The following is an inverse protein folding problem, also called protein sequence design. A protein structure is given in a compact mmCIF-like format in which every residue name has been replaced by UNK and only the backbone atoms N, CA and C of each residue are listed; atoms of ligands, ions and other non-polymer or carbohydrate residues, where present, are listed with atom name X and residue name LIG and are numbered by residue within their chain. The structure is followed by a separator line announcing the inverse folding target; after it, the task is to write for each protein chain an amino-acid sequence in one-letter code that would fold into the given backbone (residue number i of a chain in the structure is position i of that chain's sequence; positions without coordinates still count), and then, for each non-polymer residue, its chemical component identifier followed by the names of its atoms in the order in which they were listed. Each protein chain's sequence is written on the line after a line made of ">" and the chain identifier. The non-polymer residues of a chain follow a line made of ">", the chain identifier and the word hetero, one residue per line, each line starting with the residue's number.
data_IF_812384269549
#
_entry.id   IF_812384269549
#
_cell.length_a   1.000
_cell.length_b   1.000
_cell.length_c   1.000
_cell.angle_alpha   90.00
_cell.angle_beta   90.00
_cell.angle_gamma   90.00
#
_symmetry.space_group_name_H-M   'P 1'
#
loop_
_entity.id
_entity.type
_entity.pdbx_description
1 polymer ?
#
# COMPACT_ATOMS: atom_id res chain seq x y z
N UNK A 1 6.43 5.18 19.34
CA UNK A 1 5.25 4.52 18.19
C UNK A 1 5.43 2.77 18.46
N UNK A 2 5.16 1.84 18.73
CA UNK A 2 5.68 0.52 18.60
C UNK A 2 4.69 -0.68 17.00
N UNK A 3 4.40 0.56 16.28
CA UNK A 3 4.26 0.06 15.06
C UNK A 3 4.61 -1.41 14.49
N UNK A 4 5.79 -1.44 15.08
CA UNK A 4 7.24 -2.58 14.96
C UNK A 4 6.66 -3.72 15.39
N UNK A 5 6.16 -3.86 17.31
CA UNK A 5 6.01 -4.98 17.81
C UNK A 5 4.99 -5.93 17.13
N UNK A 6 3.71 -5.40 15.96
CA UNK A 6 2.71 -6.03 15.55
C UNK A 6 3.58 -6.82 13.96
N UNK A 7 4.47 -6.49 13.69
CA UNK A 7 4.78 -6.83 12.33
C UNK A 7 6.20 -7.88 12.80
N UNK A 8 6.76 -7.58 14.03
CA UNK A 8 7.88 -8.73 14.10
C UNK A 8 7.16 -9.88 14.01
N UNK A 9 7.82 -11.24 13.04
CA UNK A 9 7.89 -12.56 12.90
C UNK A 9 8.62 -12.96 14.23
N UNK A 10 7.96 -13.82 15.09
CA UNK A 10 8.60 -15.31 15.95
C UNK A 10 9.90 -14.50 16.45
N UNK A 11 10.03 -15.01 17.84
CA UNK A 11 10.86 -14.92 18.82
C UNK A 11 10.17 -15.55 20.10
N UNK A 12 11.17 -16.87 20.31
CA UNK A 12 10.37 -17.39 21.59
C UNK A 12 10.33 -17.05 22.61
N UNK A 13 9.49 -16.91 23.74
CA UNK A 13 9.15 -16.68 24.94
C UNK A 13 10.05 -16.47 25.95
N UNK A 14 10.94 -15.93 26.55
CA UNK A 14 11.28 -15.96 28.07
C UNK A 14 10.26 -15.04 28.93
N UNK A 15 9.79 -15.19 30.19
CA UNK A 15 8.93 -14.18 30.83
C UNK A 15 9.98 -12.99 31.47
N UNK A 16 9.84 -11.95 31.09
CA UNK A 16 10.51 -10.86 32.03
C UNK A 16 9.43 -10.04 32.31
N UNK A 17 8.98 -9.81 33.62
CA UNK A 17 7.96 -9.32 34.40
C UNK A 17 8.25 -7.36 34.67
N UNK A 18 6.85 -6.71 33.84
CA UNK A 18 6.69 -5.39 34.30
C UNK A 18 7.78 -4.41 34.03
N UNK A 19 7.53 -3.54 33.20
CA UNK A 19 7.99 -2.45 32.86
C UNK A 19 6.92 -1.58 31.86
N UNK A 20 6.19 -1.83 31.39
CA UNK A 20 5.30 -2.11 30.40
C UNK A 20 3.90 -0.77 30.30
N UNK A 21 3.79 -0.66 31.63
CA UNK A 21 2.26 0.11 31.94
C UNK A 21 2.29 1.65 31.72
N UNK A 22 3.56 2.03 31.72
CA UNK A 22 4.14 3.56 31.90
C UNK A 22 4.01 4.59 30.40
N UNK A 23 3.35 3.72 29.60
CA UNK A 23 3.20 4.37 28.23
C UNK A 23 1.85 4.61 27.30
N UNK A 24 0.97 4.02 28.11
CA UNK A 24 -0.41 4.56 27.76
C UNK A 24 -1.30 4.97 28.29
N UNK A 25 -0.66 6.46 29.38
CA UNK A 25 -1.52 7.68 29.93
C UNK A 25 -2.29 8.36 29.62
N UNK A 26 -3.31 7.85 29.57
CA UNK A 26 -5.05 8.52 29.17
C UNK A 26 -4.51 9.78 28.79
N UNK A 27 -4.17 10.95 29.77
CA UNK A 27 -4.14 11.91 29.85
C UNK A 27 -3.01 12.53 29.00
N UNK A 28 -1.80 11.76 28.33
CA UNK A 28 -1.14 12.29 27.73
C UNK A 28 -1.96 12.27 26.21
N UNK A 29 -2.44 11.25 25.97
CA UNK A 29 -3.38 10.81 24.67
C UNK A 29 -3.98 11.68 24.14
N UNK A 30 -5.65 12.31 25.66
CA UNK A 30 -6.24 13.29 25.80
C UNK A 30 -5.50 14.54 25.17
N UNK A 31 -4.33 15.17 25.62
CA UNK A 31 -3.44 16.00 25.33
C UNK A 31 -3.23 16.26 23.94
N UNK A 32 -2.51 15.16 23.30
CA UNK A 32 -1.93 15.25 22.45
C UNK A 32 -3.41 15.46 21.44
N UNK A 33 -4.41 14.70 21.56
CA UNK A 33 -5.64 15.19 20.87
C UNK A 33 -6.31 16.51 20.67
N UNK A 34 -6.02 16.71 21.97
CA UNK A 34 -6.95 18.29 22.02
C UNK A 34 -5.24 19.44 21.06
N UNK A 35 -4.35 19.49 21.19
CA UNK A 35 -3.11 19.73 20.84
C UNK A 35 -3.36 19.33 18.71
N UNK A 36 -3.59 18.49 18.22
CA UNK A 36 -4.24 17.78 17.01
C UNK A 36 -5.20 18.84 16.54
N UNK A 37 -6.10 18.65 17.43
CA UNK A 37 -7.84 19.81 16.96
C UNK A 37 -7.51 21.26 17.00
N UNK A 38 -6.24 21.63 17.75
CA UNK A 38 -6.33 23.35 17.88
C UNK A 38 -5.17 23.20 16.23
N UNK A 39 -4.37 22.38 15.88
CA UNK A 39 -3.22 22.68 14.92
C UNK A 39 -4.16 22.34 13.80
N UNK A 40 -5.23 21.37 13.84
CA UNK A 40 -5.77 21.03 12.44
C UNK A 40 -7.14 22.36 12.26
N UNK A 41 -7.19 23.04 13.41
CA UNK A 41 -7.87 24.21 13.28
C UNK A 41 -7.53 25.48 12.69
N UNK A 42 -6.19 25.84 12.97
CA UNK A 42 -5.40 26.61 12.80
C UNK A 42 -4.98 26.51 11.16
N UNK A 43 -5.03 25.11 10.97
CA UNK A 43 -4.67 25.04 9.45
C UNK A 43 -5.62 25.37 8.61
N UNK A 44 -7.02 24.73 8.35
CA UNK A 44 -8.08 25.30 8.28
C UNK A 44 -8.46 26.74 8.00
N UNK A 45 -8.17 27.22 9.09
CA UNK A 45 -8.91 28.70 9.15
C UNK A 45 -7.82 29.40 9.81
N UNK A 46 -6.75 29.15 8.30
CA UNK A 46 -5.27 30.36 9.15
C UNK A 46 -6.11 31.71 9.03
N UNK A 47 -4.90 32.45 10.05
CA UNK A 47 -4.87 34.22 10.11
C UNK A 47 -4.39 34.85 8.76
N UNK A 48 -3.73 33.79 8.16
CA UNK A 48 -2.95 34.69 6.71
C UNK A 48 -3.31 33.31 5.72
N UNK A 49 -3.54 34.04 3.97
CA UNK A 49 -3.16 32.29 3.26
C UNK A 49 -2.14 31.47 3.06
N UNK A 50 -2.50 30.53 3.54
CA UNK A 50 -1.28 29.56 3.63
C UNK A 50 -0.66 29.61 2.13
N UNK A 51 0.83 29.30 1.84
CA UNK A 51 1.59 28.94 0.72
C UNK A 51 1.04 27.41 0.66
N UNK A 52 1.31 26.88 -0.51
CA UNK A 52 1.12 25.40 -0.77
C UNK A 52 2.65 24.88 0.23
N UNK A 53 3.42 24.95 0.46
CA UNK A 53 4.60 24.59 1.40
C UNK A 53 4.70 24.66 2.48
N UNK A 54 3.81 25.82 3.16
CA UNK A 54 3.23 26.03 4.24
C UNK A 54 2.49 25.07 5.08
N UNK A 55 1.60 24.98 3.76
CA UNK A 55 0.32 24.00 3.87
C UNK A 55 0.94 22.32 4.68
N UNK A 56 2.14 21.92 3.30
CA UNK A 56 3.06 20.30 3.41
C UNK A 56 3.72 20.67 4.90
N UNK A 57 4.38 21.57 5.73
CA UNK A 57 4.75 21.79 6.62
C UNK A 57 4.42 21.66 7.53
N UNK A 58 3.13 22.26 7.45
CA UNK A 58 1.84 22.17 9.18
C UNK A 58 1.35 20.79 8.76
N UNK A 59 0.90 20.06 7.88
CA UNK A 59 0.65 18.81 7.69
C UNK A 59 1.23 17.80 8.15
N UNK A 60 3.25 17.67 8.00
CA UNK A 60 3.75 17.28 8.15
C UNK A 60 4.24 17.07 9.97
N UNK A 61 4.20 18.48 10.74
CA UNK A 61 4.20 18.36 11.85
C UNK A 61 2.50 18.29 12.41
N UNK A 62 1.27 17.73 11.83
CA UNK A 62 0.86 17.19 12.65
C UNK A 62 0.88 15.54 12.38
N UNK A 63 1.12 14.78 11.52
CA UNK A 63 1.49 13.43 11.08
C UNK A 63 1.79 12.70 12.76
N UNK A 64 3.24 12.44 13.21
CA UNK A 64 3.60 12.65 14.52
C UNK A 64 3.12 12.20 15.69
N UNK A 65 1.85 13.37 15.74
CA UNK A 65 0.82 13.60 16.82
C UNK A 65 -0.27 12.80 16.56
N UNK A 66 -1.15 12.69 15.19
CA UNK A 66 -1.92 11.78 14.85
C UNK A 66 -2.00 10.33 15.05
N UNK A 67 -0.48 9.91 14.54
CA UNK A 67 -0.61 8.57 14.65
C UNK A 67 0.11 8.13 16.20
N UNK A 68 0.61 9.15 17.41
CA UNK A 68 0.45 9.14 18.48
C UNK A 68 -0.46 8.82 19.23
N UNK A 69 -1.51 9.45 18.69
CA UNK A 69 -2.78 9.64 19.48
C UNK A 69 -3.78 8.04 18.91
N UNK A 70 -3.37 7.84 17.79
CA UNK A 70 -4.41 7.15 17.02
C UNK A 70 -3.72 5.43 16.74
N UNK A 71 -2.34 5.67 17.09
CA UNK A 71 -1.91 4.23 16.89
C UNK A 71 -1.94 2.86 18.04
N UNK A 72 -2.58 3.34 18.75
CA UNK A 72 -2.77 2.15 19.79
C UNK A 72 -4.40 2.66 20.32
N UNK A 73 -5.29 3.55 19.74
CA UNK A 73 -6.43 3.21 19.52
C UNK A 73 -7.41 2.43 18.63
N UNK A 74 -8.46 1.64 19.00
CA UNK A 74 -9.70 1.32 18.03
C UNK A 74 -9.29 2.36 16.60
N UNK A 75 -10.12 1.42 15.81
CA UNK A 75 -10.32 2.45 14.38
C UNK A 75 -11.53 3.05 14.80
N UNK A 76 -12.56 2.66 14.88
CA UNK A 76 -13.51 3.17 15.28
C UNK A 76 -13.55 5.01 16.10
N UNK A 77 -12.50 4.45 16.71
CA UNK A 77 -12.45 6.00 17.80
C UNK A 77 -11.91 7.08 17.10
N UNK A 78 -11.19 7.25 15.85
CA UNK A 78 -11.22 8.23 15.01
C UNK A 78 -12.43 9.24 14.68
N UNK A 79 -13.28 8.56 14.54
CA UNK A 79 -14.34 9.07 14.24
C UNK A 79 -14.87 9.91 15.11
N UNK A 80 -15.23 9.62 16.55
CA UNK A 80 -15.27 9.92 17.47
C UNK A 80 -15.06 10.87 18.35
N UNK A 81 -13.55 10.57 18.14
CA UNK A 81 -12.37 11.33 19.08
C UNK A 81 -12.34 12.96 18.43
N UNK A 82 -12.50 12.55 16.83
CA UNK A 82 -11.54 13.58 15.90
C UNK A 82 -12.83 14.24 14.96
N UNK A 83 -13.48 15.25 14.98
CA UNK A 83 -14.42 15.13 13.82
C UNK A 83 -14.26 15.98 12.81
N UNK A 84 -13.35 16.38 12.61
CA UNK A 84 -12.53 16.85 11.40
C UNK A 84 -11.73 15.90 10.46
N UNK A 85 -11.90 14.64 11.27
CA UNK A 85 -11.10 13.72 10.62
C UNK A 85 -11.47 12.93 9.30
N UNK A 86 -12.61 13.72 8.57
CA UNK A 86 -12.70 13.39 6.49
C UNK A 86 -12.12 14.49 6.53
N UNK A 87 -12.09 15.73 6.91
CA UNK A 87 -11.17 16.80 5.81
C UNK A 87 -9.98 16.91 6.60
N UNK A 88 -9.24 16.04 7.54
CA UNK A 88 -7.94 15.77 7.43
C UNK A 88 -7.44 14.55 6.81
N UNK A 89 -8.06 13.06 6.59
CA UNK A 89 -8.02 12.39 5.61
C UNK A 89 -7.85 12.44 4.42
N UNK A 90 -8.33 13.87 3.30
CA UNK A 90 -8.51 14.67 2.74
C UNK A 90 -7.18 15.14 2.32
N UNK A 91 -6.84 16.00 3.61
CA UNK A 91 -5.52 16.54 3.47
C UNK A 91 -4.27 15.90 3.07
N UNK A 92 -4.21 14.67 4.44
CA UNK A 92 -3.53 13.92 4.16
C UNK A 92 -3.26 12.59 3.23
N UNK A 93 -4.43 12.26 2.19
CA UNK A 93 -4.57 11.76 1.35
C UNK A 93 -4.17 12.10 0.15
N UNK A 94 -4.29 13.79 -0.55
CA UNK A 94 -4.07 14.93 -0.97
C UNK A 94 -2.29 14.63 -0.65
N UNK A 95 -1.46 14.82 -0.01
CA UNK A 95 -0.28 15.29 0.36
C UNK A 95 0.36 14.06 -0.23
N UNK A 96 0.04 13.04 0.24
CA UNK A 96 0.65 11.25 -0.59
C UNK A 96 0.71 11.25 -2.15
N UNK A 97 -0.66 11.70 -2.34
CA UNK A 97 -0.52 11.38 -4.07
C UNK A 97 0.05 12.87 -4.60
N UNK A 98 0.09 13.94 -4.03
CA UNK A 98 1.12 15.29 -4.46
C UNK A 98 2.78 14.34 -4.48
N UNK A 99 3.12 14.08 -3.31
CA UNK A 99 4.38 13.76 -3.10
C UNK A 99 4.74 12.56 -3.85
N UNK A 100 3.96 11.54 -3.99
CA UNK A 100 4.34 10.49 -5.02
C UNK A 100 4.54 10.81 -6.19
N UNK A 101 3.51 11.60 -7.26
CA UNK A 101 3.54 12.25 -8.51
C UNK A 101 4.64 13.34 -8.62
N UNK A 102 5.10 14.39 -7.59
CA UNK A 102 6.52 14.52 -7.80
C UNK A 102 7.37 14.14 -7.86
N UNK A 103 7.49 12.96 -7.17
CA UNK A 103 9.01 11.73 -6.93
C UNK A 103 8.55 11.52 -8.85
N UNK A 104 7.76 10.73 -9.27
CA UNK A 104 7.74 10.12 -10.68
C UNK A 104 7.99 10.91 -11.55
N UNK A 105 7.37 12.62 -11.50
CA UNK A 105 7.70 12.93 -12.59
C UNK A 105 9.09 13.18 -13.18
N UNK A 106 8.80 13.36 -14.75
CA UNK A 106 10.07 13.22 -15.87
C UNK A 106 11.71 12.51 -15.02
N UNK A 107 11.27 11.39 -14.97
CA UNK A 107 12.26 10.64 -14.41
C UNK A 107 12.39 9.27 -15.24
N UNK A 108 13.04 8.56 -15.13
CA UNK A 108 12.67 6.91 -15.53
C UNK A 108 12.13 6.20 -14.23
N UNK A 109 11.57 4.95 -14.96
CA UNK A 109 10.81 3.94 -13.97
C UNK A 109 11.51 3.81 -12.96
N UNK A 110 13.04 3.57 -12.89
CA UNK A 110 13.84 3.39 -11.53
C UNK A 110 14.32 4.04 -10.96
N UNK A 111 14.64 5.43 -11.25
CA UNK A 111 14.59 6.82 -10.53
C UNK A 111 13.60 7.29 -9.77
N UNK A 112 12.46 7.10 -10.49
CA UNK A 112 11.08 7.34 -9.65
C UNK A 112 10.87 6.27 -8.66
N UNK A 113 10.90 5.30 -9.33
CA UNK A 113 11.02 4.29 -7.92
C UNK A 113 12.07 4.34 -6.41
N UNK A 114 13.40 4.69 -6.86
CA UNK A 114 14.08 4.65 -5.59
C UNK A 114 13.81 6.26 -4.85
N UNK A 115 13.27 7.51 -5.76
CA UNK A 115 13.40 8.56 -5.39
C UNK A 115 11.54 7.98 -4.16
N UNK A 116 11.04 7.70 -4.81
CA UNK A 116 9.54 7.32 -3.81
C UNK A 116 10.17 6.46 -2.49
N UNK A 117 10.63 5.56 -2.81
CA UNK A 117 11.30 4.35 -2.00
C UNK A 117 12.13 5.02 -0.70
N UNK A 118 13.20 6.20 -1.08
CA UNK A 118 13.60 6.70 -0.05
C UNK A 118 12.77 7.88 0.56
N UNK A 119 11.89 8.06 -0.11
CA UNK A 119 11.33 9.10 0.87
C UNK A 119 9.90 8.59 1.91
N UNK A 120 9.68 6.92 1.61
CA UNK A 120 8.98 6.38 1.94
C UNK A 120 9.75 5.49 3.33
N UNK A 121 10.87 5.20 3.12
CA UNK A 121 11.33 4.65 4.03
C UNK A 121 11.76 5.38 5.13
N UNK A 122 12.08 4.61 6.33
CA UNK A 122 12.26 5.48 7.58
C UNK A 122 14.04 5.52 7.27
N UNK A 123 14.74 7.09 7.10
CA UNK A 123 15.79 7.63 7.46
C UNK A 123 16.33 7.16 9.12
N UNK A 124 16.36 7.69 9.59
CA UNK A 124 17.28 7.62 11.27
C UNK A 124 16.45 6.88 12.27
N UNK A 125 15.02 7.93 12.54
CA UNK A 125 13.96 7.22 13.20
C UNK A 125 12.53 7.35 12.58
N UNK A 126 11.63 6.50 13.11
CA UNK A 126 10.05 6.75 12.72
C UNK A 126 10.00 8.40 12.88
N UNK A 127 10.00 9.08 13.82
CA UNK A 127 9.38 10.37 13.73
C UNK A 127 9.94 11.62 13.45
N UNK A 128 11.22 11.07 12.76
CA UNK A 128 11.85 12.38 11.98
C UNK A 128 11.60 11.60 10.28
N UNK A 129 11.34 10.85 9.92
CA UNK A 129 10.86 10.49 8.76
C UNK A 129 9.25 10.83 8.00
N UNK A 130 9.38 11.80 7.29
CA UNK A 130 8.33 12.17 7.03
C UNK A 130 7.73 11.40 6.34
N UNK A 131 7.72 11.30 5.19
CA UNK A 131 7.37 10.03 4.14
C UNK A 131 6.43 9.00 5.00
N UNK A 132 7.54 8.46 5.79
CA UNK A 132 6.92 7.04 6.55
C UNK A 132 6.02 7.83 7.53
N UNK A 133 5.87 8.68 8.34
CA UNK A 133 4.88 8.98 8.88
C UNK A 133 3.42 9.38 8.13
N UNK A 134 3.72 10.11 6.82
CA UNK A 134 2.76 10.26 6.28
C UNK A 134 1.82 9.15 5.89
N UNK A 135 2.58 7.66 5.65
CA UNK A 135 2.35 6.19 5.00
C UNK A 135 1.49 5.61 6.14
N UNK A 136 2.06 6.07 7.82
CA UNK A 136 1.94 5.48 8.86
C UNK A 136 0.83 6.09 9.15
N UNK A 137 0.08 7.21 8.82
CA UNK A 137 -1.25 7.93 9.43
C UNK A 137 -2.08 7.17 8.08
N UNK A 138 -1.66 7.48 6.93
CA UNK A 138 -2.50 6.67 5.71
C UNK A 138 -3.06 5.44 5.75
N UNK A 139 -2.09 5.00 6.35
CA UNK A 139 -2.23 3.25 7.19
C UNK A 139 -3.13 3.69 8.18
N UNK A 140 -3.11 3.96 9.16
CA UNK A 140 -4.21 4.07 10.22
C UNK A 140 -5.88 4.62 9.74
N UNK A 141 -5.54 5.69 8.98
CA UNK A 141 -7.01 6.50 8.09
C UNK A 141 -7.52 5.42 6.89
N UNK A 142 -6.77 4.43 6.48
CA UNK A 142 -7.49 2.93 5.76
C UNK A 142 -8.15 2.08 6.56
N UNK A 143 -7.94 2.03 7.95
CA UNK A 143 -8.00 0.78 8.83
C UNK A 143 -9.82 1.74 9.52
N UNK A 144 -9.73 2.91 9.26
CA UNK A 144 -11.24 3.62 9.73
C UNK A 144 -12.38 3.08 8.54
N UNK A 145 -13.54 3.43 8.96
CA UNK A 145 -14.64 3.05 7.97
C UNK A 145 -14.74 3.87 6.93
N UNK A 146 -16.15 2.78 6.18
CA UNK A 146 -15.69 2.83 4.73
C UNK A 146 -15.83 4.97 4.03
N UNK A 147 -16.11 5.39 4.90
CA UNK A 147 -16.42 7.41 4.94
C UNK A 147 -14.76 7.18 4.21
N UNK A 148 -13.39 7.10 5.44
CA UNK A 148 -12.55 7.57 5.27
C UNK A 148 -11.82 7.36 3.77
N UNK A 149 -12.22 5.86 3.77
CA UNK A 149 -12.14 5.10 2.45
C UNK A 149 -12.69 5.61 0.74
N UNK A 150 -13.64 6.04 1.38
CA UNK A 150 -14.05 7.24 -0.35
C UNK A 150 -13.11 7.98 -0.34
N UNK A 151 -13.05 9.18 0.93
CA UNK A 151 -12.59 10.03 1.02
C UNK A 151 -10.92 9.22 0.36
N UNK A 152 -10.20 8.39 0.48
CA UNK A 152 -8.52 8.78 0.08
C UNK A 152 -9.13 8.15 -1.24
N UNK A 153 -10.04 7.23 -1.89
CA UNK A 153 -10.93 6.83 -2.92
C UNK A 153 -10.60 8.53 -3.86
N UNK A 154 -11.17 9.10 -3.23
CA UNK A 154 -12.58 10.40 -4.01
C UNK A 154 -10.87 10.92 -4.31
N UNK A 155 -9.63 10.94 -4.19
CA UNK A 155 -8.49 11.62 -4.13
C UNK A 155 -7.17 11.08 -4.89
N UNK A 156 -7.81 9.75 -5.22
CA UNK A 156 -7.01 9.01 -6.10
C UNK A 156 -5.65 8.11 -5.26
N UNK A 157 -5.80 7.99 -4.15
CA UNK A 157 -5.01 7.10 -3.26
C UNK A 157 -5.15 5.91 -3.92
N UNK A 158 -5.60 4.87 -4.38
CA UNK A 158 -5.47 3.53 -4.56
C UNK A 158 -4.71 3.50 -5.99
N UNK A 159 -5.16 4.04 -6.92
CA UNK A 159 -4.35 4.14 -8.32
C UNK A 159 -2.83 4.65 -7.96
N UNK A 160 -2.81 5.73 -6.86
CA UNK A 160 -1.37 6.32 -7.29
C UNK A 160 -0.66 5.19 -6.73
N UNK A 161 -0.86 4.34 -5.06
CA UNK A 161 -0.58 3.08 -4.91
C UNK A 161 0.02 2.67 -5.63
N UNK A 162 -0.95 1.64 -6.26
CA UNK A 162 -1.02 0.87 -7.23
C UNK A 162 0.21 0.71 -8.89
N UNK A 163 0.28 2.04 -8.82
CA UNK A 163 1.32 2.25 -9.97
C UNK A 163 2.43 2.80 -8.97
N UNK A 164 2.84 3.03 -8.26
CA UNK A 164 3.86 2.87 -7.26
C UNK A 164 4.18 0.98 -6.87
N UNK A 165 3.22 0.72 -6.80
CA UNK A 165 3.96 -0.93 -6.38
C UNK A 165 4.33 -1.49 -7.98
N UNK A 166 3.66 -1.01 -8.95
CA UNK A 166 4.48 -1.50 -9.86
C UNK A 166 5.30 -0.92 -10.47
N UNK A 167 6.11 0.57 -10.10
CA UNK A 167 7.31 0.76 -10.25
C UNK A 167 8.18 0.48 -9.72
N UNK A 168 7.83 -0.05 -7.92
CA UNK A 168 9.22 -0.90 -7.28
C UNK A 168 9.52 -2.13 -8.08
N UNK A 169 8.94 -3.08 -9.08
CA UNK A 169 10.02 -3.85 -10.17
C UNK A 169 10.90 -3.37 -10.25
N UNK A 170 11.18 -2.11 -10.54
CA UNK A 170 12.21 -1.18 -11.42
C UNK A 170 13.16 -1.18 -10.01
N UNK A 171 13.55 -1.60 -9.24
CA UNK A 171 14.21 -1.00 -7.80
C UNK A 171 15.85 -1.73 -7.99
N UNK A 172 16.69 -1.22 -7.91
CA UNK A 172 18.03 -1.72 -7.83
C UNK A 172 18.18 -2.72 -6.36
N UNK A 173 19.28 -3.30 -6.64
CA UNK A 173 19.42 -4.36 -5.69
C UNK A 173 19.85 -3.13 -4.05
N UNK A 174 19.55 -3.59 -2.87
CA UNK A 174 19.92 -3.20 -2.16
C UNK A 174 21.24 -2.94 -1.25
N UNK A 175 22.36 -2.20 -1.77
CA UNK A 175 23.77 -1.66 -1.62
C UNK A 175 23.81 -2.53 0.35
N UNK A 176 24.70 -3.03 0.71
CA UNK A 176 25.09 -3.40 2.16
C UNK A 176 23.64 -3.74 2.74
N UNK A 177 22.93 -4.29 2.73
CA UNK A 177 21.67 -4.72 2.54
C UNK A 177 21.41 -4.99 4.65
N UNK A 178 23.01 -5.24 5.21
CA UNK A 178 22.89 -5.76 6.88
C UNK A 178 23.81 -4.68 7.54
N UNK A 179 23.95 -3.82 7.17
CA UNK A 179 25.37 -3.02 7.72
C UNK A 179 24.42 -1.71 8.15
N UNK A 180 24.27 -1.62 9.33
CA UNK A 180 23.99 -0.14 10.30
C UNK A 180 24.44 0.53 9.89
N UNK A 181 24.49 2.04 9.62
CA UNK A 181 24.69 3.16 9.18
C UNK A 181 24.91 3.80 10.62
N UNK A 182 25.85 4.39 10.85
CA UNK A 182 26.10 5.21 12.47
C UNK A 182 24.64 5.84 12.72
N UNK A 183 24.08 5.71 13.39
CA UNK A 183 22.96 6.58 13.82
C UNK A 183 21.30 6.11 13.67
N UNK A 184 21.56 5.26 12.50
CA UNK A 184 20.35 4.46 12.18
C UNK A 184 19.92 3.47 13.07
N UNK A 185 18.94 3.00 13.58
CA UNK A 185 18.13 2.27 14.00
C UNK A 185 17.70 0.67 13.18
N UNK A 186 17.56 0.63 12.05
CA UNK A 186 17.23 -0.06 11.20
C UNK A 186 18.30 -0.45 9.94
N UNK A 187 18.72 -1.53 9.60
CA UNK A 187 19.56 -1.50 8.85
C UNK A 187 18.61 -1.43 7.29
N UNK A 188 19.26 -1.33 6.13
CA UNK A 188 18.51 -0.76 4.89
C UNK A 188 17.27 -1.98 4.05
N UNK A 189 17.70 -3.04 4.53
CA UNK A 189 16.55 -4.62 4.49
C UNK A 189 15.94 -4.04 5.48
N UNK A 190 15.96 -3.95 6.69
CA UNK A 190 14.91 -3.89 7.39
C UNK A 190 13.89 -2.92 7.58
N UNK A 191 14.38 -1.42 6.75
CA UNK A 191 13.56 -0.72 6.45
C UNK A 191 13.12 -0.63 5.29
N UNK A 192 13.33 -1.56 4.55
CA UNK A 192 12.39 -1.96 2.87
C UNK A 192 11.63 -2.86 3.29
N UNK A 193 11.63 -4.06 4.08
CA UNK A 193 10.67 -4.98 5.16
C UNK A 193 9.41 -4.08 5.54
N UNK A 194 9.99 -3.37 6.27
CA UNK A 194 8.71 -2.46 6.91
C UNK A 194 8.34 -1.64 6.08
N UNK A 195 8.54 -1.48 5.37
CA UNK A 195 8.32 -0.33 3.93
C UNK A 195 7.13 -1.18 3.40
N UNK A 196 7.42 -2.23 2.85
CA UNK A 196 6.65 -3.32 1.99
C UNK A 196 5.34 -3.74 2.58
N UNK A 197 5.65 -3.75 4.29
CA UNK A 197 4.64 -4.54 5.20
C UNK A 197 3.68 -3.52 5.36
N UNK A 198 3.90 -2.31 5.66
CA UNK A 198 2.86 -1.28 5.80
C UNK A 198 1.80 -0.88 4.61
N UNK A 199 2.70 -0.51 3.40
CA UNK A 199 2.16 -0.19 2.06
C UNK A 199 1.55 -1.12 1.43
N UNK A 200 1.58 -2.30 1.44
CA UNK A 200 0.84 -3.33 1.30
C UNK A 200 -0.49 -3.46 2.18
N UNK A 201 -0.05 -3.00 3.87
CA UNK A 201 -1.30 -3.16 4.35
C UNK A 201 -2.28 -2.18 4.10
N UNK A 202 -1.62 -0.82 3.67
CA UNK A 202 -2.68 -0.19 3.09
C UNK A 202 -3.87 0.10 1.95
N UNK A 203 -2.99 -0.90 1.29
CA UNK A 203 -3.67 -1.26 -0.57
C UNK A 203 -4.80 -2.27 -0.12
N UNK A 204 -4.05 -3.15 0.57
CA UNK A 204 -5.14 -4.55 1.28
C UNK A 204 -6.28 -3.45 2.09
N UNK A 205 -6.20 -2.78 2.82
CA UNK A 205 -7.35 -1.84 3.50
C UNK A 205 -8.47 -1.27 3.09
N UNK A 206 -7.82 -0.45 1.54
CA UNK A 206 -8.59 -0.45 0.49
C UNK A 206 -9.11 -0.95 0.22
N UNK A 207 -8.23 -2.03 -1.10
CA UNK A 207 -9.34 -3.21 -1.61
C UNK A 207 -9.91 -4.09 -0.75
N UNK A 208 -10.30 -3.65 0.54
CA UNK A 208 -11.33 -4.55 1.20
C UNK A 208 -12.67 -3.78 0.53
N UNK A 209 -12.84 -2.96 0.41
CA UNK A 209 -14.10 -2.04 -0.39
C UNK A 209 -14.20 -2.13 -1.83
N UNK A 210 -15.67 -2.64 -2.48
CA UNK A 210 -15.47 -2.04 -3.46
C UNK A 210 -15.14 -1.06 -4.17
N UNK A 211 -15.13 0.37 -3.97
CA UNK A 211 -14.38 1.95 -4.10
C UNK A 211 -13.20 2.35 -4.58
N UNK A 212 -12.58 1.44 -4.13
CA UNK A 212 -11.21 1.22 -4.55
C UNK A 212 -11.01 0.59 -5.91
N UNK A 213 -11.62 -0.52 -6.14
CA UNK A 213 -11.76 -1.39 -7.32
C UNK A 213 -12.11 -0.64 -8.41
N UNK A 214 -13.60 -0.08 -8.21
CA UNK A 214 -14.31 0.68 -9.24
C UNK A 214 -12.91 1.75 -9.57
N UNK A 215 -12.58 2.19 -8.68
CA UNK A 215 -11.80 3.81 -9.01
C UNK A 215 -10.29 3.37 -9.70
N UNK A 216 -9.64 2.22 -9.66
CA UNK A 216 -8.54 1.46 -9.79
C UNK A 216 -8.96 1.14 -11.83
N UNK A 217 -10.05 0.95 -11.63
CA UNK A 217 -10.52 0.28 -13.04
C UNK A 217 -11.54 1.18 -14.16
N UNK A 218 -11.63 2.32 -13.35
CA UNK A 218 -12.00 3.94 -13.96
C UNK A 218 -11.01 4.63 -14.63
N UNK A 219 -9.57 4.68 -13.75
CA UNK A 219 -8.78 5.04 -13.88
C UNK A 219 -7.76 4.09 -14.80
N UNK A 220 -8.34 3.28 -15.75
CA UNK A 220 -7.14 2.05 -15.95
C UNK A 220 -5.86 1.96 -15.21
N UNK A 221 -6.14 2.02 -14.57
CA UNK A 221 -4.65 1.15 -13.19
C UNK A 221 -5.30 0.42 -12.64
N UNK A 222 -6.34 -0.67 -12.93
CA UNK A 222 -6.41 -2.35 -12.46
C UNK A 222 -5.83 -2.56 -13.20
N UNK A 223 -5.31 -2.53 -14.65
CA UNK A 223 -4.74 -3.54 -15.47
C UNK A 223 -3.08 -3.76 -14.58
N UNK A 224 -2.42 -2.65 -13.87
CA UNK A 224 -1.24 -2.93 -13.50
C UNK A 224 -0.88 -4.07 -12.48
N UNK A 225 -1.93 -3.91 -12.02
CA UNK A 225 -1.95 -5.34 -11.03
C UNK A 225 -1.62 -6.60 -11.65
N UNK A 226 -2.70 -7.20 -12.91
CA UNK A 226 -2.55 -7.97 -13.50
C UNK A 226 -1.26 -8.34 -14.01
N UNK A 227 -0.54 -7.56 -14.73
CA UNK A 227 0.69 -7.42 -15.22
C UNK A 227 1.40 -7.44 -14.17
N UNK A 228 1.35 -7.11 -13.02
CA UNK A 228 3.01 -7.14 -11.70
C UNK A 228 2.90 -8.67 -11.75
N UNK A 229 1.35 -9.15 -11.08
CA UNK A 229 1.64 -10.35 -11.31
C UNK A 229 2.32 -11.25 -11.78
N UNK A 230 2.10 -11.35 -13.21
CA UNK A 230 2.92 -12.37 -13.93
C UNK A 230 3.84 -11.77 -14.94
N UNK A 231 4.89 -10.62 -14.27
CA UNK A 231 5.46 -9.72 -14.82
C UNK A 231 7.29 -10.29 -14.71
N UNK A 232 7.91 -10.14 -15.56
CA UNK A 232 9.25 -10.77 -14.52
C UNK A 232 9.71 -9.39 -13.99
N UNK A 233 10.68 -9.87 -12.59
CA UNK A 233 11.04 -9.16 -12.26
C UNK A 233 12.53 -9.81 -11.81
N UNK A 234 13.88 -8.61 -11.23
CA UNK A 234 15.36 -9.22 -10.24
C UNK A 234 14.18 -10.41 -8.99
N UNK A 235 15.57 -10.70 -8.73
CA UNK A 235 14.50 -11.48 -7.75
C UNK A 235 14.70 -11.17 -6.28
N UNK A 236 15.73 -9.92 -6.00
CA UNK A 236 15.66 -8.86 -5.25
C UNK A 236 13.79 -8.17 -4.56
N UNK A 237 13.12 -8.34 -6.10
CA UNK A 237 11.75 -7.57 -6.03
C UNK A 237 10.70 -8.45 -6.52
N UNK A 238 11.31 -9.91 -6.00
CA UNK A 238 9.62 -10.60 -5.68
C UNK A 238 8.74 -10.17 -4.81
N UNK A 239 9.52 -9.89 -4.15
CA UNK A 239 8.37 -9.54 -2.71
C UNK A 239 7.80 -8.56 -3.29
N UNK A 240 7.42 -7.89 -3.84
CA UNK A 240 6.78 -6.88 -4.74
C UNK A 240 5.49 -7.53 -5.82
N UNK A 241 5.75 -8.23 -6.22
CA UNK A 241 5.43 -9.56 -6.82
C UNK A 241 4.30 -9.99 -6.27
N UNK A 242 4.68 -10.85 -5.10
CA UNK A 242 4.14 -11.18 -3.95
C UNK A 242 3.24 -10.39 -3.76
N UNK A 243 3.26 -8.90 -2.89
CA UNK A 243 2.77 -7.73 -2.60
C UNK A 243 1.66 -7.91 -3.49
N UNK A 244 1.81 -7.34 -4.94
CA UNK A 244 0.49 -7.21 -6.09
C UNK A 244 -0.46 -8.18 -6.02
N UNK A 245 0.04 -9.77 -5.94
CA UNK A 245 -0.76 -10.45 -5.83
C UNK A 245 -1.64 -10.54 -4.30
N UNK A 246 -1.11 -10.58 -2.95
CA UNK A 246 -1.65 -10.23 -1.90
C UNK A 246 -3.43 -9.03 -2.44
N UNK A 247 -3.04 -7.78 -2.87
CA UNK A 247 -3.30 -6.89 -2.83
C UNK A 247 -4.56 -7.36 -4.09
N UNK A 248 -4.32 -8.27 -5.52
CA UNK A 248 -5.44 -8.60 -6.15
C UNK A 248 -6.53 -9.50 -5.59
N UNK A 249 -5.92 -10.27 -4.83
CA UNK A 249 -6.43 -11.49 -4.45
C UNK A 249 -7.42 -10.78 -2.94
N UNK A 250 -7.24 -9.50 -2.85
CA UNK A 250 -8.23 -8.79 -1.74
C UNK A 250 -9.19 -8.08 -2.52
N UNK A 251 -8.80 -7.59 -3.67
CA UNK A 251 -9.64 -6.92 -4.81
C UNK A 251 -10.66 -8.15 -5.48
N UNK A 252 -10.54 -9.33 -5.41
CA UNK A 252 -11.09 -10.38 -6.20
C UNK A 252 -11.88 -10.90 -4.92
N UNK A 253 -12.08 -10.38 -3.71
CA UNK A 253 -13.37 -11.30 -2.47
C UNK A 253 -14.11 -10.19 -2.34
N UNK A 254 -13.56 -8.64 -2.37
CA UNK A 254 -14.45 -7.53 -1.87
C UNK A 254 -15.14 -6.45 -2.70
N UNK A 255 -13.68 -6.66 -4.53
CA UNK A 255 -13.76 -5.56 -5.37
C UNK A 255 -14.52 -5.49 -6.91
N UNK A 256 -15.50 -6.93 -6.64
CA UNK A 256 -15.51 -7.98 -8.05
C UNK A 256 -16.76 -7.39 -8.46
N UNK A 257 -17.34 -5.69 -8.55
CA UNK A 257 -18.54 -5.38 -9.22
C UNK A 257 -18.96 -5.65 -10.63
N UNK A 258 -20.03 -5.41 -11.08
CA UNK A 258 -19.28 -5.57 -12.74
C UNK A 258 -19.12 -4.37 -13.60
N UNK A 259 -19.15 -3.12 -12.94
CA UNK A 259 -17.92 -2.58 -13.68
C UNK A 259 -16.47 -2.77 -13.93
N UNK A 260 -16.21 -3.34 -12.48
CA UNK A 260 -14.70 -4.21 -12.40
C UNK A 260 -14.76 -5.14 -13.29
N UNK A 261 -15.71 -6.30 -13.09
CA UNK A 261 -15.46 -7.36 -14.24
C UNK A 261 -15.70 -6.81 -15.42
N UNK A 262 -16.47 -6.23 -15.68
CA UNK A 262 -16.31 -5.50 -17.30
C UNK A 262 -15.02 -4.87 -17.63
N UNK A 263 -14.58 -4.16 -16.66
CA UNK A 263 -12.94 -4.05 -17.47
C UNK A 263 -12.16 -4.67 -17.41
N UNK A 264 -11.89 -5.95 -16.52
CA UNK A 264 -11.39 -6.71 -16.86
C UNK A 264 -11.27 -7.83 -18.00
N UNK A 265 -12.58 -7.98 -18.22
CA UNK A 265 -12.64 -8.74 -19.36
C UNK A 265 -12.62 -7.82 -20.58
N UNK A 266 -12.91 -6.39 -20.54
CA UNK A 266 -12.78 -5.55 -21.82
C UNK A 266 -11.64 -5.16 -22.20
N UNK A 267 -10.45 -5.52 -21.13
CA UNK A 267 -8.66 -4.69 -21.23
C UNK A 267 -8.16 -6.43 -21.27
N UNK A 268 -9.22 -7.53 -21.26
CA UNK A 268 -7.85 -8.38 -21.75
C UNK A 268 -6.89 -9.10 -20.36
N UNK A 269 -7.25 -8.63 -19.22
CA UNK A 269 -6.41 -8.84 -18.22
C UNK A 269 -5.94 -9.98 -17.88
N UNK A 270 -6.81 -11.01 -17.93
CA UNK A 270 -6.76 -12.83 -18.40
C UNK A 270 -5.59 -13.05 -19.13
N UNK A 271 -5.78 -12.39 -20.62
CA UNK A 271 -5.12 -12.64 -21.39
C UNK A 271 -3.82 -12.17 -21.38
N UNK A 272 -3.57 -10.68 -20.93
CA UNK A 272 -2.29 -10.49 -20.41
C UNK A 272 -1.27 -11.49 -19.35
N UNK A 273 -2.07 -11.85 -18.69
CA UNK A 273 -1.50 -12.67 -17.36
C UNK A 273 -0.31 -13.93 -17.90
N UNK A 274 -1.55 -14.58 -19.00
CA UNK A 274 -1.36 -15.91 -19.70
C UNK A 274 -0.27 -15.30 -20.44
N UNK A 275 -0.12 -14.23 -21.48
CA UNK A 275 0.81 -14.11 -22.73
C UNK A 275 2.27 -13.42 -21.67
N UNK A 276 2.42 -13.02 -20.42
CA UNK A 276 3.29 -12.67 -20.03
C UNK A 276 4.03 -13.92 -19.42
N UNK A 277 4.07 -14.68 -18.94
CA UNK A 277 3.74 -16.16 -18.57
C UNK A 277 4.36 -17.01 -19.95
N UNK A 278 4.11 -16.71 -21.19
CA UNK A 278 4.47 -17.43 -21.95
C UNK A 278 5.66 -16.63 -22.94
N UNK A 279 5.32 -15.11 -22.97
CA UNK A 279 6.56 -14.43 -23.60
C UNK A 279 8.34 -14.96 -22.99
N UNK A 280 8.07 -14.73 -21.84
CA UNK A 280 9.22 -14.33 -20.77
C UNK A 280 10.00 -15.58 -20.64
N UNK A 281 11.52 -15.42 -21.50
CA UNK A 281 12.12 -16.56 -21.79
C UNK A 281 13.07 -16.53 -20.50
N UNK A 282 13.46 -15.68 -19.28
CA UNK A 282 13.80 -15.36 -18.31
C UNK A 282 13.29 -16.10 -16.87
N UNK A 283 11.94 -16.63 -17.17
CA UNK A 283 11.13 -16.95 -16.16
C UNK A 283 11.57 -18.60 -16.11
N UNK A 284 11.86 -18.84 -14.44
CA UNK A 284 12.34 -20.35 -14.31
C UNK A 284 10.88 -21.56 -14.54
N UNK A 285 10.86 -22.72 -14.22
CA UNK A 285 9.32 -23.04 -13.95
C UNK A 285 8.54 -22.94 -12.58
N UNK A 286 9.45 -22.35 -11.85
CA UNK A 286 8.83 -22.43 -9.97
C UNK A 286 8.44 -20.76 -10.18
N UNK A 287 8.76 -19.74 -10.81
CA UNK A 287 8.37 -18.76 -11.10
C UNK A 287 6.95 -18.64 -11.45
N UNK A 288 6.67 -19.23 -12.69
CA UNK A 288 6.00 -19.68 -13.87
C UNK A 288 4.38 -20.46 -12.49
N UNK A 289 4.84 -21.43 -11.93
CA UNK A 289 3.93 -21.82 -10.80
C UNK A 289 3.41 -21.38 -9.97
N UNK A 290 4.48 -19.93 -9.45
CA UNK A 290 4.16 -19.44 -8.78
C UNK A 290 3.02 -17.99 -9.09
N UNK A 291 2.93 -17.72 -10.16
CA UNK A 291 2.24 -16.79 -10.78
C UNK A 291 1.11 -17.48 -11.58
N UNK A 292 1.25 -18.78 -12.13
CA UNK A 292 -0.39 -19.73 -11.91
C UNK A 292 -1.11 -19.56 -10.41
N UNK A 293 -0.37 -19.90 -9.66
CA UNK A 293 -0.97 -19.59 -7.83
C UNK A 293 -1.84 -18.73 -7.83
N UNK A 294 -1.23 -17.49 -8.32
CA UNK A 294 -1.53 -16.07 -8.06
C UNK A 294 -2.85 -16.18 -9.79
N UNK A 295 -2.91 -16.41 -10.84
CA UNK A 295 -3.50 -16.37 -11.39
C UNK A 295 -5.23 -16.65 -10.79
N UNK A 296 -5.01 -18.49 -10.27
CA UNK A 296 -5.87 -19.51 -10.12
C UNK A 296 -6.71 -19.17 -8.68
N UNK A 297 -6.05 -18.49 -7.99
CA UNK A 297 -6.59 -17.88 -6.34
C UNK A 297 -7.46 -16.41 -6.85
N UNK A 298 -6.89 -16.33 -8.18
CA UNK A 298 -7.67 -14.53 -8.44
C UNK A 298 -9.37 -15.26 -9.14
N UNK A 299 -8.73 -16.06 -9.93
CA UNK A 299 -10.28 -16.88 -10.65
C UNK A 299 -11.06 -17.77 -10.03
N UNK A 300 -10.55 -18.46 -9.28
CA UNK A 300 -11.35 -19.01 -8.10
C UNK A 300 -12.30 -18.10 -7.23
N UNK A 301 -12.06 -16.99 -6.93
CA UNK A 301 -12.70 -15.79 -5.96
C UNK A 301 -13.58 -15.69 -6.70
N UNK A 302 -12.95 -14.97 -8.38
CA UNK A 302 -13.96 -14.44 -9.40
C UNK A 302 -14.80 -15.30 -9.79
N UNK A 303 -14.78 -16.49 -9.28
CA UNK A 303 -15.50 -17.61 -10.21
C UNK A 303 -17.26 -18.02 -9.28
N UNK A 304 -17.64 -17.01 -8.33
CA UNK A 304 -18.11 -17.02 -7.37
C UNK A 304 -19.18 -15.93 -7.67
N UNK A 305 -18.89 -15.06 -8.25
CA UNK A 305 -18.98 -13.78 -9.24
C UNK A 305 -19.45 -13.15 -10.59
N UNK A 306 -18.42 -14.08 -11.37
CA UNK A 306 -18.52 -13.34 -12.40
C UNK A 306 -17.57 -14.81 -13.50
N UNK A 307 -18.62 -15.96 -14.26
CA UNK A 307 -18.19 -16.80 -14.77
C UNK A 307 -17.43 -16.42 -15.95
N UNK A 308 -17.55 -15.49 -16.54
CA UNK A 308 -16.72 -14.33 -17.92
C UNK A 308 -14.97 -14.81 -17.54
N UNK A 309 -14.86 -14.31 -16.24
CA UNK A 309 -12.97 -14.29 -16.23
C UNK A 309 -12.70 -15.97 -16.29
N UNK A 310 -13.62 -16.82 -16.03
CA UNK A 310 -13.15 -18.06 -16.23
C UNK A 310 -13.16 -18.34 -17.71
N UNK A 311 -14.35 -18.05 -18.30
CA UNK A 311 -14.10 -17.79 -20.02
C UNK A 311 -13.43 -17.31 -20.71
N UNK A 312 -12.33 -16.28 -20.32
CA UNK A 312 -11.92 -15.37 -20.88
C UNK A 312 -10.55 -16.13 -20.76
N UNK A 313 -10.34 -16.93 -19.19
CA UNK A 313 -8.92 -18.01 -19.15
C UNK A 313 -9.15 -19.05 -20.17
N UNK A 314 -10.42 -19.73 -20.50
CA UNK A 314 -10.29 -20.37 -21.81
C UNK A 314 -9.98 -19.80 -22.93
N UNK A 315 -10.88 -18.64 -23.47
CA UNK A 315 -10.51 -18.49 -24.71
C UNK A 315 -9.13 -17.81 -24.90
N UNK A 316 -8.58 -17.16 -23.87
CA UNK A 316 -6.63 -17.05 -23.91
C UNK A 316 -5.88 -18.66 -24.31
N UNK A 317 -6.15 -19.29 -24.59
CA UNK A 317 -5.85 -21.05 -24.13
C UNK A 317 -5.21 -21.06 -23.19
N UNK A 318 -5.36 -20.33 -21.66
CA UNK A 318 -5.03 -20.65 -20.10
C UNK A 318 -4.95 -22.18 -19.48
N UNK A 319 -6.11 -22.98 -20.34
CA UNK A 319 -6.11 -24.19 -20.02
C UNK A 319 -5.01 -25.03 -21.05
N UNK A 320 -4.90 -24.70 -22.10
CA UNK A 320 -3.89 -25.76 -23.06
C UNK A 320 -2.33 -24.97 -22.32
N UNK A 321 -1.88 -23.78 -21.93
CA UNK A 321 -0.67 -23.77 -21.89
C UNK A 321 -0.52 -24.38 -20.48
N UNK A 322 -1.38 -24.73 -19.19
CA UNK A 322 -1.11 -25.28 -17.78
C UNK A 322 -0.88 -26.78 -18.71
N UNK A 323 -1.92 -26.80 -18.98
CA UNK A 323 -1.61 -28.81 -19.46
C UNK A 323 -0.14 -28.73 -19.98
N UNK A 324 0.36 -27.90 -21.09
CA UNK A 324 1.60 -28.24 -21.77
C UNK A 324 2.88 -28.24 -20.92
N UNK A 325 2.57 -27.02 -19.69
CA UNK A 325 3.34 -26.72 -18.68
C UNK A 325 3.44 -27.91 -17.63
N UNK A 326 2.67 -28.39 -17.36
CA UNK A 326 2.06 -29.44 -16.36
C UNK A 326 2.77 -31.31 -17.00
N UNK A 327 3.09 -31.10 -17.94
CA UNK A 327 3.20 -32.20 -18.83
C UNK A 327 4.36 -32.81 -19.38
N UNK A 328 4.96 -31.26 -19.53
CA UNK A 328 6.52 -31.22 -19.35
C UNK A 328 7.60 -31.68 -18.45
#
# INVERSE_FOLDING_TARGET
>A
MNIMRKFRPGGASAPSVSQDEANSNPQHTALGLMHLKKLFSEYTHPSHPLTEKERDDKLYNMLPLFCKVFGNSPSSDMMEKFRDILAFCQQVSRLMVSEMRRRASNQSTEAASCAIVKFLEIENSEESSNGWMLLSALNLLAAGDVSLVQVMTSVSVPSTLVKCLYLFFDLPEIENPDTTENGSEFTPRERRILLQKIFVQVLVRLCSHTAPAEELARKDDLTLLFSAITSWCPQHNVMWRKSAAEVLMTLSRHGLTQPVVSYIHNKGCVALCIDNMQRVQELSPLEIVEMFVAVFCFLKDSSEVAQTLLEDFRSCQGYLFLSEFLLK
#
